data_IF_499160372292
#
_entry.id   IF_499160372292
#
_cell.length_a   1.000
_cell.length_b   1.000
_cell.length_c   1.000
_cell.angle_alpha   90.00
_cell.angle_beta   90.00
_cell.angle_gamma   90.00
#
_symmetry.space_group_name_H-M   'P 1'
#
loop_
_entity.id
_entity.type
_entity.pdbx_description
1 polymer ?
#
# COMPACT_ATOMS: atom_id res chain seq x y z
N UNK A 1 24.36 -5.50 12.39
CA UNK A 1 23.14 -4.47 11.98
C UNK A 1 23.66 -3.17 11.49
N UNK A 2 23.40 -2.52 10.43
CA UNK A 2 23.51 -1.60 10.32
C UNK A 2 22.28 -0.37 10.91
N UNK A 3 22.48 0.88 11.00
CA UNK A 3 21.22 1.52 11.56
C UNK A 3 20.16 1.41 11.46
N UNK A 4 19.53 1.33 12.14
CA UNK A 4 17.77 1.02 11.83
C UNK A 4 17.08 2.32 11.05
N UNK A 5 16.24 2.67 10.21
CA UNK A 5 15.28 3.52 9.43
C UNK A 5 14.40 3.69 10.57
N UNK A 6 13.82 4.57 11.84
CA UNK A 6 12.80 3.81 12.28
C UNK A 6 12.41 5.83 12.72
N UNK A 7 12.96 6.71 12.60
CA UNK A 7 12.48 7.81 12.60
C UNK A 7 13.15 8.55 10.77
N UNK A 8 12.34 9.48 10.82
CA UNK A 8 12.77 10.71 9.67
C UNK A 8 14.07 11.00 9.96
N UNK A 9 14.71 11.60 11.09
CA UNK A 9 15.62 11.65 11.13
C UNK A 9 17.05 10.35 10.70
N UNK A 10 16.56 9.28 10.75
CA UNK A 10 17.77 8.25 10.40
C UNK A 10 18.09 8.43 9.06
N UNK A 11 16.80 8.29 8.03
CA UNK A 11 16.87 8.91 6.35
C UNK A 11 18.27 9.56 6.24
N UNK A 12 18.46 11.01 7.13
CA UNK A 12 19.57 12.04 6.92
C UNK A 12 20.85 10.97 6.31
N UNK A 13 21.39 11.30 5.16
CA UNK A 13 22.98 10.31 4.75
C UNK A 13 23.03 9.23 4.66
N UNK A 14 21.43 8.58 4.46
CA UNK A 14 21.24 7.16 3.95
C UNK A 14 21.58 7.02 2.69
N UNK A 15 22.25 5.53 2.22
CA UNK A 15 22.26 4.97 0.89
C UNK A 15 20.37 4.32 0.62
N UNK A 16 19.79 5.03 0.32
CA UNK A 16 18.53 4.30 -0.39
C UNK A 16 17.88 4.22 -1.61
N UNK A 17 17.99 2.69 -1.13
CA UNK A 17 17.43 1.93 -2.31
C UNK A 17 15.80 2.24 -2.77
N UNK A 18 15.67 2.52 -4.08
CA UNK A 18 13.70 2.46 -4.09
C UNK A 18 13.47 2.18 -5.68
N UNK A 19 12.04 2.42 -5.99
CA UNK A 19 11.65 2.42 -7.21
C UNK A 19 11.72 3.66 -7.88
N UNK A 20 11.35 3.83 -8.91
CA UNK A 20 11.67 5.17 -9.60
C UNK A 20 10.23 6.02 -9.31
N UNK A 21 10.26 7.00 -8.77
CA UNK A 21 9.54 8.16 -8.08
C UNK A 21 9.19 7.80 -6.72
N UNK A 22 10.37 6.96 -5.69
CA UNK A 22 10.20 7.23 -4.41
C UNK A 22 10.85 8.22 -3.66
N UNK A 23 12.13 8.81 -4.34
CA UNK A 23 12.90 9.90 -4.24
C UNK A 23 11.73 10.99 -3.53
N UNK A 24 10.64 11.47 -4.32
CA UNK A 24 9.61 12.14 -3.81
C UNK A 24 8.83 11.88 -2.41
N UNK A 25 9.11 10.49 -2.25
CA UNK A 25 8.62 10.23 -0.80
C UNK A 25 9.48 10.22 0.50
N UNK A 26 10.46 10.18 -0.05
CA UNK A 26 11.43 10.74 0.86
C UNK A 26 11.96 12.12 1.30
N UNK A 27 12.16 12.34 0.01
CA UNK A 27 11.89 13.96 0.32
C UNK A 27 10.78 15.00 0.98
N UNK A 28 9.71 14.30 0.95
CA UNK A 28 8.06 14.96 1.57
C UNK A 28 8.51 14.12 2.79
N UNK A 29 8.96 13.19 3.68
CA UNK A 29 9.38 12.73 4.96
C UNK A 29 10.33 13.59 5.51
N UNK A 30 11.40 13.84 4.94
CA UNK A 30 12.32 15.08 5.62
C UNK A 30 11.91 16.35 5.31
N UNK A 31 11.40 17.08 4.25
CA UNK A 31 10.80 18.01 4.50
C UNK A 31 9.55 18.14 5.95
N UNK A 32 8.49 17.34 5.65
CA UNK A 32 7.71 17.53 6.98
C UNK A 32 8.64 17.26 8.33
N UNK A 33 9.37 16.43 8.46
CA UNK A 33 10.34 16.80 9.37
C UNK A 33 11.03 17.75 10.22
N UNK A 34 11.09 18.84 8.67
CA UNK A 34 11.82 19.77 8.80
C UNK A 34 13.27 19.83 9.16
N UNK A 35 14.15 18.59 8.45
CA UNK A 35 15.11 17.99 8.14
C UNK A 35 15.83 18.49 6.96
N UNK A 36 17.27 18.50 6.79
CA UNK A 36 17.58 18.66 5.36
C UNK A 36 17.37 17.11 4.25
N UNK A 37 17.19 17.60 3.18
CA UNK A 37 16.84 16.61 1.80
C UNK A 37 18.69 16.35 1.59
N UNK A 38 18.98 15.34 2.17
CA UNK A 38 20.64 14.88 2.08
C UNK A 38 20.50 13.48 2.37
N UNK A 39 20.50 12.59 0.99
CA UNK A 39 20.45 11.32 1.34
C UNK A 39 20.62 11.06 -0.34
N UNK A 40 21.32 9.90 -0.33
CA UNK A 40 22.06 8.95 -1.72
C UNK A 40 21.15 8.04 -2.39
N UNK A 41 20.62 8.49 -3.51
CA UNK A 41 19.36 7.76 -3.71
C UNK A 41 20.00 6.93 -5.02
N UNK A 42 19.52 5.46 -4.96
CA UNK A 42 20.16 4.57 -6.29
C UNK A 42 19.04 3.89 -6.42
N UNK A 43 18.38 4.05 -7.88
CA UNK A 43 17.70 3.36 -8.57
C UNK A 43 17.20 1.64 -8.32
N UNK A 44 16.39 1.39 -7.85
CA UNK A 44 16.65 -0.39 -7.64
C UNK A 44 15.05 -1.06 -8.07
N UNK A 45 15.20 -2.12 -8.35
CA UNK A 45 13.94 -2.96 -9.43
C UNK A 45 13.15 -3.32 -7.36
N UNK A 46 12.38 -4.38 -7.69
CA UNK A 46 11.21 -5.06 -6.67
C UNK A 46 12.12 -6.39 -6.02
N UNK A 47 13.27 -6.27 -6.47
CA UNK A 47 14.41 -7.67 -5.92
C UNK A 47 15.29 -6.73 -4.77
N UNK A 48 15.33 -7.26 -3.70
CA UNK A 48 15.97 -6.83 -2.25
C UNK A 48 16.98 -7.29 -2.37
N UNK A 49 17.45 -7.90 -3.56
CA UNK A 49 19.26 -8.70 -3.68
C UNK A 49 20.45 -7.50 -3.16
N UNK A 50 19.80 -6.44 -3.67
CA UNK A 50 20.34 -5.21 -3.38
C UNK A 50 21.21 -4.63 -2.34
N UNK A 51 19.76 -4.54 -1.13
CA UNK A 51 19.78 -4.89 0.24
C UNK A 51 20.57 -5.75 1.08
N UNK A 52 20.45 -6.96 1.05
CA UNK A 52 21.14 -7.90 0.98
C UNK A 52 22.77 -8.16 0.83
N UNK A 53 22.63 -7.48 -0.30
CA UNK A 53 24.36 -7.43 -0.26
C UNK A 53 25.04 -6.36 0.23
N UNK A 54 24.14 -5.28 0.44
CA UNK A 54 24.80 -4.08 1.47
C UNK A 54 25.07 -2.93 0.80
N UNK A 55 24.59 -2.69 -0.46
CA UNK A 55 24.99 -2.26 -1.53
C UNK A 55 23.65 -0.63 -1.20
N UNK A 56 22.54 -0.73 -0.52
CA UNK A 56 22.15 0.16 0.90
C UNK A 56 21.96 0.21 1.68
N UNK A 57 21.78 1.47 2.78
CA UNK A 57 21.02 1.52 4.37
C UNK A 57 19.75 1.02 4.30
N UNK A 58 18.97 1.21 3.48
CA UNK A 58 17.11 1.60 3.26
C UNK A 58 17.04 1.28 1.97
N UNK A 59 15.65 0.35 1.55
CA UNK A 59 15.02 0.38 0.89
C UNK A 59 13.38 0.15 0.68
N UNK A 60 13.03 1.03 -0.32
CA UNK A 60 11.45 1.50 -0.74
C UNK A 60 10.85 -0.55 -0.64
N UNK A 61 9.80 -0.59 0.09
CA UNK A 61 9.33 -1.74 0.16
C UNK A 61 7.73 -1.95 -0.05
N UNK A 62 6.96 -3.08 -0.29
CA UNK A 62 5.87 -3.22 0.09
C UNK A 62 5.55 -4.21 1.17
N UNK A 63 5.22 -3.89 2.52
CA UNK A 63 4.71 -4.25 3.41
C UNK A 63 4.88 -5.63 3.63
N UNK A 64 3.64 -6.07 2.24
CA UNK A 64 3.03 -7.42 1.95
C UNK A 64 3.94 -8.11 1.14
N UNK A 65 4.86 -7.93 0.88
CA UNK A 65 5.99 -8.63 -0.48
C UNK A 65 7.68 -8.93 0.07
N UNK A 66 8.34 -7.64 -0.22
CA UNK A 66 9.95 -7.62 0.37
C UNK A 66 9.94 -8.07 1.72
N UNK A 67 9.59 -7.53 2.92
CA UNK A 67 9.64 -8.52 4.37
C UNK A 67 9.43 -9.84 3.82
N UNK A 68 8.36 -10.33 3.78
CA UNK A 68 8.25 -11.54 3.39
C UNK A 68 9.21 -12.32 2.54
N UNK A 69 9.37 -12.00 1.78
CA UNK A 69 10.50 -12.80 1.13
C UNK A 69 11.94 -12.66 1.03
N UNK A 70 12.31 -11.36 2.61
CA UNK A 70 13.42 -11.74 3.25
C UNK A 70 13.73 -12.65 4.80
N UNK A 71 12.39 -12.94 5.16
CA UNK A 71 11.90 -14.07 5.87
C UNK A 71 12.21 -15.14 5.23
N UNK A 72 11.20 -15.53 4.31
CA UNK A 72 11.40 -16.64 3.56
C UNK A 72 12.03 -17.39 2.75
N UNK A 73 13.16 -16.04 2.01
CA UNK A 73 13.87 -16.77 0.86
C UNK A 73 15.53 -16.14 1.50
N UNK A 74 15.77 -15.41 2.84
CA UNK A 74 16.96 -14.81 2.98
C UNK A 74 17.34 -15.48 4.44
N UNK A 75 15.95 -16.34 4.71
CA UNK A 75 15.96 -16.77 6.62
C UNK A 75 16.50 -15.55 7.18
N UNK A 76 15.90 -14.60 7.00
CA UNK A 76 16.60 -12.86 7.99
C UNK A 76 15.27 -12.78 8.78
N UNK A 77 15.54 -12.38 10.03
CA UNK A 77 14.48 -11.96 10.99
C UNK A 77 14.08 -10.39 11.12
N UNK A 78 12.92 -10.09 11.21
CA UNK A 78 12.38 -8.98 11.53
C UNK A 78 12.78 -8.35 12.97
N UNK A 79 13.62 -6.61 12.92
CA UNK A 79 13.66 -6.74 14.40
C UNK A 79 14.81 -7.27 15.28
N UNK A 80 15.86 -8.21 14.27
CA UNK A 80 17.45 -8.70 13.99
C UNK A 80 17.91 -8.09 13.28
N UNK A 81 17.72 -9.14 11.73
CA UNK A 81 18.63 -8.84 10.78
C UNK A 81 17.99 -7.64 9.82
N UNK A 82 16.91 -7.50 10.05
CA UNK A 82 16.11 -6.46 9.11
C UNK A 82 14.99 -5.37 9.93
N UNK A 83 14.78 -4.25 9.86
CA UNK A 83 13.46 -3.31 10.06
C UNK A 83 12.57 -3.34 9.66
N UNK A 84 11.40 -3.02 9.41
CA UNK A 84 10.54 -2.36 8.59
C UNK A 84 9.79 -1.54 9.22
N UNK A 85 9.53 -0.06 8.43
CA UNK A 85 9.13 1.33 9.21
C UNK A 85 8.36 1.63 8.14
N UNK A 86 6.46 1.53 8.27
CA UNK A 86 6.23 2.04 7.34
C UNK A 86 6.04 3.74 6.67
N UNK A 87 5.65 4.25 5.95
CA UNK A 87 5.65 5.57 5.54
C UNK A 87 4.92 6.51 6.64
N UNK A 88 3.70 6.07 6.71
CA UNK A 88 2.88 6.63 8.01
C UNK A 88 3.53 6.37 9.85
N UNK A 89 4.26 5.75 9.57
CA UNK A 89 5.44 6.10 11.29
C UNK A 89 5.98 7.04 10.88
N UNK A 90 6.85 7.43 9.47
CA UNK A 90 7.53 8.49 9.20
C UNK A 90 7.42 9.55 9.32
N UNK A 91 5.03 9.51 8.92
CA UNK A 91 4.50 11.06 8.96
C UNK A 91 4.12 10.91 8.31
N UNK A 92 3.83 10.43 6.95
CA UNK A 92 3.81 10.27 5.66
C UNK A 92 2.30 9.45 5.90
N UNK A 93 1.14 9.60 5.85
CA UNK A 93 -0.55 9.38 5.88
C UNK A 93 -0.65 9.15 4.28
N UNK A 94 -1.27 7.92 4.24
CA UNK A 94 -2.07 7.83 2.86
C UNK A 94 -3.12 6.79 2.48
N UNK A 95 -3.53 6.67 1.71
CA UNK A 95 -4.71 5.48 0.77
C UNK A 95 -3.81 4.87 0.03
N UNK A 96 -3.72 3.70 -0.13
CA UNK A 96 -2.70 3.03 -1.35
C UNK A 96 -3.70 1.77 -1.85
N UNK A 97 -3.57 2.25 -3.27
CA UNK A 97 -4.47 0.66 -3.92
C UNK A 97 -6.14 1.11 -4.32
N UNK A 98 -6.20 2.65 -4.44
CA UNK A 98 -7.38 3.30 -4.97
C UNK A 98 -8.13 2.71 -6.12
N UNK A 99 -9.06 2.86 -6.54
CA UNK A 99 -10.01 2.67 -7.50
C UNK A 99 -9.93 4.02 -8.18
N UNK A 100 -10.01 4.76 -9.51
CA UNK A 100 -10.75 5.29 -10.20
C UNK A 100 -10.96 4.70 -11.65
N UNK A 101 -11.88 6.01 -11.72
CA UNK A 101 -12.28 6.36 -13.43
C UNK A 101 -12.04 7.38 -13.91
N UNK A 102 -13.09 7.91 -14.79
CA UNK A 102 -13.35 8.85 -15.74
C UNK A 102 -14.41 9.27 -15.08
N UNK A 103 -14.94 10.50 -14.86
CA UNK A 103 -16.38 10.98 -14.28
C UNK A 103 -16.86 10.69 -15.02
N UNK A 104 -16.49 10.79 -16.60
CA UNK A 104 -17.34 10.42 -17.79
C UNK A 104 -18.41 9.02 -17.22
N UNK A 105 -17.50 8.72 -17.47
CA UNK A 105 -17.40 6.25 -17.22
C UNK A 105 -18.38 6.25 -16.44
N UNK A 106 -18.24 7.28 -15.03
CA UNK A 106 -19.21 6.97 -14.07
C UNK A 106 -20.68 7.21 -14.53
N UNK A 107 -20.57 8.44 -15.31
CA UNK A 107 -22.27 8.67 -14.87
C UNK A 107 -22.84 8.27 -16.35
N UNK A 108 -22.16 7.64 -17.71
CA UNK A 108 -22.85 6.96 -18.83
C UNK A 108 -22.69 5.07 -18.35
N UNK A 109 -21.66 4.85 -17.68
CA UNK A 109 -21.80 3.32 -17.21
C UNK A 109 -21.93 2.95 -15.55
N UNK A 110 -22.61 3.48 -15.06
CA UNK A 110 -22.87 3.28 -13.43
C UNK A 110 -23.14 1.58 -13.25
N UNK A 111 -24.03 1.32 -13.55
CA UNK A 111 -24.36 -0.03 -13.43
C UNK A 111 -23.40 -0.93 -13.79
N UNK A 112 -22.38 -0.75 -14.88
CA UNK A 112 -21.01 -1.23 -14.68
C UNK A 112 -20.40 -0.99 -13.58
N UNK A 113 -19.78 -0.12 -13.15
CA UNK A 113 -19.05 0.29 -12.39
C UNK A 113 -19.95 -0.13 -10.55
N UNK A 114 -21.06 -0.03 -10.95
CA UNK A 114 -21.62 -0.98 -9.49
C UNK A 114 -21.35 -2.04 -9.38
N UNK A 115 -21.44 -2.87 -10.86
CA UNK A 115 -21.21 -4.28 -10.87
C UNK A 115 -19.83 -4.69 -10.65
N UNK A 116 -18.53 -3.92 -11.42
CA UNK A 116 -17.53 -3.69 -10.86
C UNK A 116 -16.98 -4.29 -9.16
N UNK A 117 -17.45 -2.90 -8.48
CA UNK A 117 -17.38 -2.60 -7.46
C UNK A 117 -17.66 -4.14 -6.69
N UNK A 118 -19.08 -4.74 -6.76
CA UNK A 118 -19.59 -5.19 -5.90
C UNK A 118 -19.34 -6.63 -6.20
N UNK A 119 -18.54 -7.15 -7.49
CA UNK A 119 -17.88 -8.19 -7.84
C UNK A 119 -16.96 -8.17 -7.03
N UNK A 120 -15.87 -7.03 -7.17
CA UNK A 120 -14.48 -7.08 -6.38
C UNK A 120 -14.58 -6.97 -4.91
N UNK A 121 -15.67 -6.82 -4.33
CA UNK A 121 -16.16 -6.73 -2.85
C UNK A 121 -16.42 -8.40 -2.53
N UNK A 122 -17.33 -8.98 -3.73
CA UNK A 122 -17.55 -10.52 -3.30
C UNK A 122 -16.18 -11.00 -3.32
N UNK A 123 -15.73 -10.79 -4.64
CA UNK A 123 -13.99 -12.10 -4.26
C UNK A 123 -13.34 -11.90 -2.78
N UNK A 124 -13.03 -10.56 -2.64
CA UNK A 124 -12.45 -10.09 -1.31
C UNK A 124 -13.13 -10.85 0.16
N UNK A 125 -14.67 -11.34 0.05
CA UNK A 125 -15.00 -11.58 0.93
C UNK A 125 -15.35 -13.21 1.06
N UNK A 126 -14.84 -13.88 -0.25
CA UNK A 126 -14.56 -15.03 -0.93
C UNK A 126 -13.18 -15.29 -0.21
N UNK A 127 -12.45 -14.76 -0.42
CA UNK A 127 -11.33 -14.45 0.04
C UNK A 127 -11.00 -14.95 1.12
N UNK A 128 -11.60 -13.94 2.38
CA UNK A 128 -11.30 -13.97 3.44
C UNK A 128 -12.15 -15.58 4.35
N UNK A 129 -13.50 -15.56 3.36
CA UNK A 129 -13.72 -17.26 3.76
C UNK A 129 -13.01 -18.34 3.41
N UNK A 130 -11.94 -18.45 2.50
CA UNK A 130 -11.48 -18.99 2.24
C UNK A 130 -9.65 -18.61 1.56
N UNK A 131 -8.45 -18.37 2.56
CA UNK A 131 -7.52 -17.47 1.74
C UNK A 131 -6.65 -18.52 1.78
N UNK A 132 -6.73 -19.57 1.59
CA UNK A 132 -5.53 -20.30 0.92
C UNK A 132 -6.16 -20.42 -1.02
N UNK A 133 -7.33 -20.02 -1.24
CA UNK A 133 -8.27 -19.96 -2.41
C UNK A 133 -7.42 -19.62 -3.37
N UNK A 134 -7.36 -17.68 -3.27
CA UNK A 134 -6.97 -16.83 -4.11
C UNK A 134 -5.52 -16.91 -4.06
N UNK A 135 -3.99 -17.43 -3.24
CA UNK A 135 -2.94 -18.05 -3.61
C UNK A 135 -2.76 -18.72 -4.34
N UNK A 136 -3.78 -19.91 -4.12
CA UNK A 136 -3.72 -20.98 -4.86
C UNK A 136 -4.15 -20.29 -6.68
N UNK A 137 -5.30 -20.20 -6.91
CA UNK A 137 -5.56 -19.56 -8.21
C UNK A 137 -4.56 -18.63 -8.81
N UNK A 138 -3.21 -17.98 -8.23
CA UNK A 138 -3.33 -16.71 -8.65
C UNK A 138 -1.76 -18.03 -9.17
N UNK A 139 -0.94 -18.61 -8.40
CA UNK A 139 -0.08 -19.03 -8.71
C UNK A 139 -0.23 -20.04 -9.54
N UNK A 140 -1.32 -20.79 -9.42
CA UNK A 140 -1.58 -21.86 -10.54
C UNK A 140 -2.27 -21.46 -12.01
N UNK A 141 -2.86 -20.29 -12.39
CA UNK A 141 -3.45 -19.79 -12.62
C UNK A 141 -2.88 -18.68 -13.65
N UNK A 142 -3.31 -17.22 -13.00
CA UNK A 142 -3.04 -16.43 -14.36
C UNK A 142 -1.49 -15.83 -13.58
N UNK A 143 -1.25 -16.04 -12.49
CA UNK A 143 0.63 -15.99 -12.19
C UNK A 143 1.38 -17.03 -12.67
N UNK A 144 1.57 -18.14 -13.23
CA UNK A 144 1.68 -19.43 -13.28
C UNK A 144 3.02 -18.91 -13.67
N UNK A 145 3.50 -18.63 -15.00
CA UNK A 145 4.49 -17.66 -15.47
C UNK A 145 5.53 -16.76 -14.78
N UNK A 146 4.97 -16.38 -13.41
CA UNK A 146 5.87 -15.20 -13.05
C UNK A 146 6.89 -15.77 -11.77
N UNK A 147 6.67 -17.69 -11.78
CA UNK A 147 7.61 -17.60 -10.88
C UNK A 147 7.34 -17.74 -9.41
N UNK A 148 6.09 -17.37 -9.32
CA UNK A 148 5.39 -16.96 -8.04
C UNK A 148 5.91 -18.15 -6.63
N UNK A 149 6.13 -17.88 -5.42
CA UNK A 149 6.11 -18.96 -4.48
C UNK A 149 4.68 -18.81 -3.64
N UNK A 150 4.11 -19.95 -3.56
CA UNK A 150 3.15 -20.52 -3.30
C UNK A 150 3.15 -19.73 -1.56
N UNK A 151 3.68 -19.94 -0.95
CA UNK A 151 3.96 -19.74 0.61
C UNK A 151 4.34 -18.47 1.05
N UNK A 152 5.17 -17.61 0.12
CA UNK A 152 4.87 -16.00 -0.05
C UNK A 152 3.29 -16.00 0.07
N UNK A 153 3.08 -16.19 -1.20
CA UNK A 153 1.73 -15.97 -1.55
C UNK A 153 0.77 -15.98 -0.58
N UNK A 154 0.71 -16.90 0.02
CA UNK A 154 -0.71 -16.91 1.15
C UNK A 154 0.05 -16.63 2.45
N UNK A 155 1.62 -16.31 2.83
CA UNK A 155 1.71 -15.19 3.41
C UNK A 155 1.04 -13.39 3.21
N UNK A 156 1.32 -13.38 1.99
CA UNK A 156 0.73 -11.89 1.66
C UNK A 156 -0.53 -11.43 1.42
N UNK A 157 -1.35 -12.87 1.10
CA UNK A 157 -2.88 -12.73 1.25
C UNK A 157 -3.14 -12.39 2.45
N UNK A 158 -2.57 -13.08 3.23
CA UNK A 158 -2.92 -12.93 5.15
C UNK A 158 -2.82 -11.44 5.38
N UNK A 159 -1.30 -11.26 5.25
CA UNK A 159 -1.02 -9.65 5.55
C UNK A 159 -2.01 -8.30 5.18
N UNK A 160 -2.31 -8.87 3.53
CA UNK A 160 -3.16 -7.72 2.46
C UNK A 160 -4.88 -8.03 3.19
N UNK A 161 -4.96 -8.89 3.91
CA UNK A 161 -5.93 -8.43 4.14
C UNK A 161 -6.45 -8.13 5.85
N UNK A 162 -5.20 -8.11 6.70
CA UNK A 162 -4.76 -7.66 7.65
C UNK A 162 -5.08 -5.64 7.85
N UNK A 163 -4.20 -5.38 6.58
CA UNK A 163 -3.82 -3.82 6.16
C UNK A 163 -5.44 -3.35 5.54
N UNK A 164 -6.05 -4.34 5.38
CA UNK A 164 -7.70 -3.49 4.90
C UNK A 164 -8.70 -3.58 5.80
N UNK A 165 -8.13 -4.24 6.95
CA UNK A 165 -8.68 -3.38 8.02
C UNK A 165 -8.68 -2.25 8.88
N UNK A 166 -10.02 -1.39 9.13
CA UNK A 166 -9.89 -0.49 9.89
C UNK A 166 -10.97 -0.22 10.77
N UNK A 167 -11.11 0.95 11.75
CA UNK A 167 -12.65 0.95 12.25
C UNK A 167 -13.84 1.88 10.98
N UNK A 168 -13.16 2.47 10.11
CA UNK A 168 -13.82 2.46 8.77
C UNK A 168 -14.22 1.50 7.98
N UNK A 169 -13.61 0.49 7.48
CA UNK A 169 -13.87 -0.60 7.03
C UNK A 169 -14.85 -1.72 7.86
N UNK A 170 -14.67 -1.78 8.92
CA UNK A 170 -15.45 -2.30 10.03
C UNK A 170 -16.48 -2.09 9.91
N UNK A 171 -17.03 -0.72 10.00
CA UNK A 171 -18.40 -0.24 9.85
C UNK A 171 -18.66 -0.04 8.45
N UNK A 172 -18.15 0.27 7.43
CA UNK A 172 -18.80 0.92 6.19
C UNK A 172 -18.36 -0.14 4.97
N UNK A 173 -17.32 -1.10 5.16
CA UNK A 173 -17.01 -1.93 4.11
C UNK A 173 -15.90 -1.62 3.68
N UNK A 174 -15.07 -2.66 2.91
CA UNK A 174 -13.99 -2.23 2.19
C UNK A 174 -14.12 -1.25 1.22
N UNK A 175 -12.93 -0.72 0.63
CA UNK A 175 -13.14 0.75 -0.15
C UNK A 175 -13.54 2.22 0.04
N UNK A 176 -13.96 2.11 1.36
CA UNK A 176 -14.47 3.57 1.40
C UNK A 176 -13.23 4.30 1.91
N UNK A 177 -13.20 5.22 1.81
CA UNK A 177 -12.26 7.08 2.12
C UNK A 177 -13.41 7.56 2.58
N UNK A 178 -12.20 8.23 3.92
CA UNK A 178 -12.70 8.98 4.56
C UNK A 178 -11.88 10.43 4.00
N UNK A 179 -12.74 11.44 3.17
CA UNK A 179 -12.32 12.93 2.77
C UNK A 179 -11.44 13.77 3.59
N UNK A 180 -12.06 13.38 4.97
CA UNK A 180 -11.68 14.22 6.50
C UNK A 180 -10.16 13.98 6.46
N UNK A 181 -9.95 12.65 6.46
CA UNK A 181 -8.43 12.12 6.94
C UNK A 181 -7.68 11.95 5.85
N UNK A 182 -8.31 12.38 4.05
CA UNK A 182 -7.61 12.68 2.86
C UNK A 182 -6.71 14.22 3.43
N UNK A 183 -7.96 14.94 3.75
CA UNK A 183 -7.27 16.28 3.63
C UNK A 183 -6.57 16.32 4.73
N UNK A 184 -6.45 15.81 6.29
CA UNK A 184 -5.66 16.15 7.12
C UNK A 184 -4.47 15.47 7.22
N UNK A 185 -4.48 13.94 6.34
CA UNK A 185 -2.97 13.46 6.71
C UNK A 185 -2.39 13.24 5.44
N UNK A 186 -3.26 12.91 4.15
CA UNK A 186 -2.49 12.91 3.03
C UNK A 186 -2.32 14.20 2.32
N UNK A 187 -3.33 15.69 2.71
CA UNK A 187 -2.52 16.34 1.64
C UNK A 187 -1.62 17.21 1.95
N UNK A 188 -1.31 17.13 3.61
CA UNK A 188 -0.04 17.29 3.78
C UNK A 188 1.26 16.88 3.07
N UNK A 189 1.72 15.98 3.19
CA UNK A 189 2.86 14.80 2.23
C UNK A 189 2.54 15.19 0.81
N UNK A 190 1.40 15.68 -0.01
CA UNK A 190 1.08 15.92 -1.14
C UNK A 190 1.73 17.33 -1.79
N UNK A 191 1.39 18.22 -0.77
CA UNK A 191 2.08 19.69 0.02
C UNK A 191 3.48 19.62 -0.23
N UNK A 192 3.72 18.78 0.58
CA UNK A 192 5.56 18.40 0.85
C UNK A 192 6.31 18.09 -0.53
N UNK A 193 5.80 17.41 -1.42
CA UNK A 193 6.19 16.83 -2.78
C UNK A 193 5.78 17.81 -3.57
N UNK A 194 5.57 19.66 -2.98
CA UNK A 194 5.51 20.40 -4.06
C UNK A 194 4.31 20.88 -5.12
N UNK A 195 3.14 19.86 -4.31
CA UNK A 195 1.54 20.02 -4.96
C UNK A 195 1.21 21.60 -4.38
N UNK A 196 1.24 22.15 -5.54
CA UNK A 196 0.37 23.72 -4.82
C UNK A 196 -1.02 23.79 -4.97
N UNK A 197 -1.72 22.53 -5.97
CA UNK A 197 -3.42 22.84 -5.66
C UNK A 197 -3.64 21.68 -5.74
N UNK A 198 -4.37 21.85 -4.51
CA UNK A 198 -5.11 20.10 -4.41
C UNK A 198 -6.51 20.57 -3.73
N UNK A 199 -7.94 20.33 -4.75
CA UNK A 199 -9.27 20.40 -4.76
C UNK A 199 -9.54 19.50 -3.44
N UNK A 200 -10.75 19.81 -2.97
CA UNK A 200 -11.48 19.57 -1.67
C UNK A 200 -11.43 18.09 -1.78
N UNK A 201 -11.36 17.37 -0.88
CA UNK A 201 -10.93 16.10 -1.01
C UNK A 201 -12.87 15.13 -1.24
N UNK A 202 -13.91 15.68 -1.15
CA UNK A 202 -14.95 15.45 -1.60
C UNK A 202 -15.58 15.95 -2.93
N UNK A 203 -14.78 17.05 -3.63
CA UNK A 203 -14.81 16.85 -5.25
C UNK A 203 -14.17 15.85 -5.68
N UNK A 204 -12.99 15.12 -5.49
CA UNK A 204 -12.59 13.85 -6.31
C UNK A 204 -12.99 12.67 -5.98
N UNK A 205 -13.66 12.36 -4.54
CA UNK A 205 -14.11 11.13 -4.22
C UNK A 205 -15.54 10.63 -4.23
N UNK A 206 -16.29 9.62 -5.37
CA UNK A 206 -17.14 9.78 -5.73
C UNK A 206 -17.86 8.18 -4.88
N UNK A 207 -18.28 8.51 -3.75
CA UNK A 207 -19.05 6.95 -3.42
C UNK A 207 -20.52 6.54 -3.47
N UNK A 208 -21.30 6.92 -4.27
CA UNK A 208 -22.41 6.99 -4.96
C UNK A 208 -22.25 5.06 -5.77
N UNK A 209 -21.17 4.71 -6.46
CA UNK A 209 -21.35 3.84 -6.73
C UNK A 209 -21.18 2.73 -5.49
N UNK A 210 -19.85 3.10 -4.89
CA UNK A 210 -20.17 2.12 -3.81
C UNK A 210 -20.84 1.86 -3.19
N UNK A 211 -21.87 2.89 -2.68
CA UNK A 211 -23.12 2.68 -1.67
C UNK A 211 -23.61 2.15 -2.90
N UNK A 212 -23.80 2.04 -3.68
CA UNK A 212 -25.14 1.16 -4.56
C UNK A 212 -24.61 -0.28 -4.78
N UNK A 213 -23.49 -0.66 -4.81
CA UNK A 213 -22.49 -2.21 -4.69
C UNK A 213 -22.90 -2.61 -3.29
N UNK A 214 -23.30 -1.88 -2.39
CA UNK A 214 -23.22 -2.56 -0.98
C UNK A 214 -24.58 -2.72 -0.80
N UNK A 215 -25.45 -2.07 -0.95
CA UNK A 215 -27.05 -2.57 -0.93
C UNK A 215 -27.65 -4.18 -1.15
N UNK A 216 -26.62 -5.07 -1.56
CA UNK A 216 -26.53 -5.96 -1.86
C UNK A 216 -25.68 -7.04 -0.75
N UNK A 217 -25.17 -6.21 0.19
CA UNK A 217 -24.04 -6.69 0.68
C UNK A 217 -24.02 -6.74 2.54
N UNK A 218 -24.06 -7.97 3.24
CA UNK A 218 -24.43 -7.39 4.69
C UNK A 218 -23.13 -7.31 4.89
N UNK A 219 -23.23 -6.08 6.33
CA UNK A 219 -22.04 -5.42 6.83
C UNK A 219 -22.64 -6.30 8.34
N UNK A 220 -21.42 -6.69 9.36
CA UNK A 220 -19.80 -6.03 9.10
C UNK A 220 -19.59 -7.29 7.99
N UNK A 221 -18.03 -6.72 7.39
CA UNK A 221 -17.59 -7.82 6.60
C UNK A 221 -16.63 -8.56 7.35
N UNK A 222 -16.88 -10.05 7.66
CA UNK A 222 -15.73 -10.72 7.94
C UNK A 222 -14.50 -10.85 7.26
N UNK A 223 -13.59 -9.99 7.40
CA UNK A 223 -12.33 -10.01 6.77
C UNK A 223 -11.39 -10.91 7.33
#
# INVERSE_FOLDING_TARGET
AQRPILTPNDLVGCRFLGQDGVETIVDAVLTMAGLPVEYDYFPAGYSVAALVEGQGDAYSAFAVNQPITLQTEYGMKEGEDFFFTSWAELGLGGYANMMFCRREFLETEFDTVVGFLRGTIKGWLYNAADPSFAPELVVNGPGRDLGLEINQQKIQNKIQMEYMQSALTEKKGIFWIDPQDVEQNMYPSLRATGRTYLPPAAEIFDTRALQAAYKEITLPLAL
#
